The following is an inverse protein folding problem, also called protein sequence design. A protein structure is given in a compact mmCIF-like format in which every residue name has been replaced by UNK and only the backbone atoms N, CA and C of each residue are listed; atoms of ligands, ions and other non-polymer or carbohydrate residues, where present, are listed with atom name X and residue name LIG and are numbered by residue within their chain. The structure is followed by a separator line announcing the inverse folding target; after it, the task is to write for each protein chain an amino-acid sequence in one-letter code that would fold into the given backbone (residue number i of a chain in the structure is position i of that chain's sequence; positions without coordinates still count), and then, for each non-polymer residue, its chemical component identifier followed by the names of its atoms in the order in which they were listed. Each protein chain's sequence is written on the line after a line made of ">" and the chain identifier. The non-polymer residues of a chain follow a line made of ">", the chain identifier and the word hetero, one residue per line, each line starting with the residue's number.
data_IF_826187812666
#
_entry.id   IF_826187812666
#
_cell.length_a   1.000
_cell.length_b   1.000
_cell.length_c   1.000
_cell.angle_alpha   90.00
_cell.angle_beta   90.00
_cell.angle_gamma   90.00
#
_symmetry.space_group_name_H-M   'P 1'
#
loop_
_entity.id
_entity.type
_entity.pdbx_description
1 polymer ?
#
# COMPACT_ATOMS: atom_id res chain seq x y z
N UNK A 1 0.30 7.58 -7.92
CA UNK A 1 0.58 9.03 -7.41
C UNK A 1 1.58 8.82 -6.53
N UNK A 2 2.49 10.01 -6.27
CA UNK A 2 3.66 10.10 -5.26
C UNK A 2 3.57 11.14 -4.31
N UNK A 3 3.63 10.63 -2.66
CA UNK A 3 2.78 11.66 -2.28
C UNK A 3 4.55 12.21 -1.13
N UNK A 4 5.01 13.21 -1.18
CA UNK A 4 5.63 14.31 -0.27
C UNK A 4 4.92 15.22 0.68
N UNK A 5 5.76 15.80 1.61
CA UNK A 5 4.72 16.27 2.69
C UNK A 5 3.83 17.02 2.47
N UNK A 6 2.56 16.05 2.19
CA UNK A 6 1.45 16.46 2.48
C UNK A 6 0.94 16.65 1.04
N UNK A 7 1.54 16.56 -0.27
CA UNK A 7 1.36 17.20 -1.80
C UNK A 7 1.23 15.65 -2.44
N UNK A 8 0.48 15.61 -3.21
CA UNK A 8 0.46 14.51 -4.29
C UNK A 8 0.13 14.80 -5.53
N UNK A 9 1.82 14.43 -5.76
CA UNK A 9 1.34 14.51 -7.20
C UNK A 9 1.07 13.19 -8.48
N UNK A 10 -0.03 13.52 -9.09
CA UNK A 10 -0.89 12.47 -9.26
C UNK A 10 -0.30 12.64 -11.17
N UNK A 11 -0.61 11.61 -12.45
CA UNK A 11 -0.92 12.37 -13.56
C UNK A 11 -2.07 11.63 -14.37
N UNK A 12 -2.57 12.20 -15.11
CA UNK A 12 -3.82 12.48 -15.57
C UNK A 12 -4.13 12.70 -16.88
N UNK A 13 -5.17 12.81 -17.81
CA UNK A 13 -5.19 13.30 -18.86
C UNK A 13 -4.61 14.25 -19.41
N UNK A 14 -4.79 15.77 -18.29
CA UNK A 14 -4.52 16.77 -18.31
C UNK A 14 -3.11 16.97 -17.96
N UNK A 15 -1.97 15.74 -17.57
CA UNK A 15 -0.55 15.95 -17.21
C UNK A 15 -0.50 15.69 -15.78
N UNK A 16 0.49 16.15 -15.23
CA UNK A 16 0.62 15.94 -14.10
C UNK A 16 0.30 17.28 -12.92
N UNK A 17 -0.67 16.82 -11.99
CA UNK A 17 -1.28 17.45 -11.13
C UNK A 17 -1.01 17.43 -9.62
N UNK A 18 -0.99 18.27 -9.01
CA UNK A 18 -0.51 18.48 -7.19
C UNK A 18 -1.51 19.04 -6.42
N UNK A 19 -2.18 17.92 -5.91
CA UNK A 19 -2.93 17.63 -5.18
C UNK A 19 -2.52 17.70 -3.42
N UNK A 20 -3.50 18.50 -2.63
CA UNK A 20 -3.01 18.59 -1.15
C UNK A 20 -4.70 17.87 -0.20
N UNK A 21 -5.17 17.61 -1.28
CA UNK A 21 -6.56 16.83 -0.81
C UNK A 21 -7.24 15.87 -1.86
N UNK A 22 -7.96 14.86 -1.54
CA UNK A 22 -8.98 14.07 -2.05
C UNK A 22 -8.14 12.81 -1.93
N UNK A 23 -7.01 12.56 -1.47
CA UNK A 23 -6.33 11.17 -1.16
C UNK A 23 -6.37 10.66 0.59
N UNK A 24 -7.43 11.17 1.36
CA UNK A 24 -7.68 10.47 2.61
C UNK A 24 -8.07 9.11 2.87
N UNK A 25 -8.28 8.65 1.47
CA UNK A 25 -8.96 7.77 1.43
C UNK A 25 -8.03 6.43 0.68
N UNK A 26 -6.79 7.02 0.40
CA UNK A 26 -5.94 6.40 -0.18
C UNK A 26 -5.14 5.41 0.93
N UNK A 27 -4.29 4.52 -0.48
CA UNK A 27 -3.47 3.27 0.52
C UNK A 27 -1.95 3.63 0.19
N UNK A 28 -1.22 4.64 1.03
CA UNK A 28 0.29 4.46 1.29
C UNK A 28 0.88 3.45 1.02
N UNK A 29 1.97 3.03 0.30
CA UNK A 29 3.22 2.31 -0.01
C UNK A 29 4.33 3.23 0.25
N UNK A 30 4.88 2.42 1.27
CA UNK A 30 6.01 3.05 1.94
C UNK A 30 7.08 2.53 0.65
N UNK A 31 7.84 3.25 0.15
CA UNK A 31 9.25 2.66 -0.30
C UNK A 31 9.98 3.10 -0.26
N UNK A 32 10.15 3.70 0.67
CA UNK A 32 11.74 4.51 1.34
C UNK A 32 11.97 3.65 2.54
N UNK A 33 13.18 2.87 2.42
CA UNK A 33 13.76 2.07 3.36
C UNK A 33 14.18 2.79 4.51
N UNK A 34 14.30 2.71 5.82
CA UNK A 34 15.34 3.11 6.79
C UNK A 34 16.01 4.04 6.69
N UNK A 35 17.14 3.78 5.82
CA UNK A 35 18.34 3.71 5.10
C UNK A 35 18.14 5.04 4.36
N UNK A 36 17.47 5.38 3.64
CA UNK A 36 16.97 5.89 2.58
C UNK A 36 16.35 7.51 2.77
N UNK A 37 16.13 7.75 4.26
CA UNK A 37 16.24 9.21 5.05
C UNK A 37 16.95 10.43 4.61
N UNK A 38 17.98 10.27 4.27
CA UNK A 38 18.61 11.40 3.73
C UNK A 38 18.29 11.73 2.22
N UNK A 39 18.00 10.94 1.49
CA UNK A 39 17.09 11.72 0.57
C UNK A 39 16.06 12.13 0.38
N UNK A 40 15.34 11.72 1.84
CA UNK A 40 13.99 12.47 2.11
C UNK A 40 13.98 14.05 1.77
N UNK A 41 14.72 14.71 2.60
CA UNK A 41 14.79 15.91 2.37
C UNK A 41 15.02 16.79 0.66
N UNK A 42 14.96 16.10 -0.25
CA UNK A 42 15.13 16.00 -1.58
C UNK A 42 14.25 15.45 -2.44
N UNK A 43 12.92 14.80 -2.05
CA UNK A 43 12.20 14.48 -2.64
C UNK A 43 11.22 15.24 -3.20
N UNK A 44 11.24 16.21 -2.83
CA UNK A 44 10.38 17.35 -3.20
C UNK A 44 10.73 18.14 -4.70
N UNK A 45 12.01 18.00 -4.60
CA UNK A 45 13.12 18.75 -5.89
C UNK A 45 12.67 17.89 -6.80
N UNK A 46 13.18 16.46 -6.72
CA UNK A 46 13.30 15.37 -7.32
C UNK A 46 11.66 15.52 -8.07
N UNK A 47 10.78 15.22 -6.93
CA UNK A 47 9.63 14.97 -7.81
C UNK A 47 9.20 16.16 -8.88
N UNK A 48 9.66 17.04 -8.30
CA UNK A 48 8.86 18.77 -9.41
C UNK A 48 9.54 18.36 -10.61
N UNK A 49 11.31 18.53 -10.19
CA UNK A 49 11.95 18.41 -11.37
C UNK A 49 11.50 16.85 -12.46
N UNK A 50 11.38 15.86 -11.98
CA UNK A 50 10.76 14.62 -12.84
C UNK A 50 8.86 14.90 -13.74
N UNK A 51 8.46 15.61 -12.74
CA UNK A 51 7.09 15.92 -12.86
C UNK A 51 7.03 17.23 -14.02
N UNK A 52 8.09 17.79 -14.16
CA UNK A 52 8.45 19.13 -15.14
C UNK A 52 8.89 18.35 -16.84
N UNK A 53 9.35 17.45 -16.73
CA UNK A 53 10.21 16.94 -17.49
C UNK A 53 9.46 16.51 -19.20
N UNK A 54 9.43 16.98 -20.61
CA UNK A 54 8.79 16.95 -21.19
C UNK A 54 8.05 15.20 -21.86
N UNK A 55 8.40 14.73 -21.09
CA UNK A 55 7.45 13.13 -21.66
C UNK A 55 6.69 13.31 -20.48
N UNK A 56 5.99 14.01 -19.24
CA UNK A 56 5.02 14.03 -18.72
C UNK A 56 3.46 15.09 -19.53
N UNK A 57 4.64 15.93 -20.01
CA UNK A 57 3.74 16.87 -20.64
C UNK A 57 2.51 16.20 -21.66
N UNK A 58 1.27 16.91 -21.42
CA UNK A 58 0.19 16.18 -22.16
C UNK A 58 0.37 16.98 -23.74
N UNK A 59 1.39 17.75 -24.08
CA UNK A 59 1.31 18.66 -25.36
C UNK A 59 2.27 17.67 -26.01
N UNK A 60 3.37 16.61 -25.52
CA UNK A 60 4.47 16.53 -26.15
C UNK A 60 3.82 14.80 -26.21
N UNK A 61 3.62 14.07 -24.73
CA UNK A 61 3.03 12.82 -24.86
C UNK A 61 1.44 12.62 -24.13
N UNK A 62 1.12 12.53 -24.87
CA UNK A 62 -0.74 12.12 -24.24
C UNK A 62 -0.82 11.00 -23.66
N UNK A 63 -1.66 11.50 -22.68
CA UNK A 63 -2.06 10.21 -21.57
C UNK A 63 -2.71 8.56 -22.50
N UNK A 64 -2.30 7.22 -22.29
CA UNK A 64 -2.50 5.97 -22.98
C UNK A 64 -3.01 4.89 -21.63
N UNK A 65 -3.81 4.64 -21.48
CA UNK A 65 -4.49 3.59 -20.61
C UNK A 65 -3.23 2.22 -20.60
N UNK A 66 -2.73 2.24 -21.07
CA UNK A 66 -1.59 0.77 -21.33
C UNK A 66 -0.29 1.28 -21.07
N UNK A 67 0.07 2.10 -22.13
CA UNK A 67 1.63 2.53 -22.55
C UNK A 67 1.80 4.34 -21.54
N UNK A 68 1.14 4.78 -21.21
CA UNK A 68 1.47 6.09 -20.66
C UNK A 68 0.64 6.49 -19.51
N UNK A 69 0.29 6.18 -18.44
CA UNK A 69 -0.83 6.52 -17.50
C UNK A 69 0.13 6.33 -16.00
N UNK A 70 -0.74 6.52 -14.90
CA UNK A 70 -0.44 7.03 -14.07
C UNK A 70 0.03 6.22 -12.86
N UNK A 71 0.10 4.84 -13.68
CA UNK A 71 1.19 3.56 -13.23
C UNK A 71 2.44 4.04 -13.49
N UNK A 72 2.69 4.00 -14.93
CA UNK A 72 3.52 4.04 -15.82
C UNK A 72 4.52 5.41 -15.24
N UNK A 73 3.86 6.16 -14.93
CA UNK A 73 4.97 8.08 -14.77
C UNK A 73 5.19 7.69 -12.44
N UNK A 74 4.32 6.64 -12.45
CA UNK A 74 4.74 6.63 -10.28
C UNK A 74 6.29 5.54 -10.85
N UNK A 75 5.85 4.20 -11.53
CA UNK A 75 6.90 3.44 -11.74
C UNK A 75 7.96 4.21 -12.18
N UNK A 76 8.10 4.99 -13.46
CA UNK A 76 9.30 5.50 -13.72
C UNK A 76 9.69 6.37 -12.24
N UNK A 77 8.89 7.09 -12.03
CA UNK A 77 9.70 7.76 -11.05
C UNK A 77 10.31 7.27 -9.70
N UNK A 78 9.88 6.13 -9.46
CA UNK A 78 10.21 5.10 -8.53
C UNK A 78 11.77 4.22 -8.80
N UNK A 79 11.55 4.27 -10.09
CA UNK A 79 13.05 3.68 -11.02
C UNK A 79 14.20 4.72 -11.20
N UNK A 80 13.56 5.90 -11.08
CA UNK A 80 14.32 7.41 -11.44
C UNK A 80 15.39 7.44 -10.05
N UNK A 81 14.20 6.83 -8.85
CA UNK A 81 15.11 7.33 -7.90
C UNK A 81 15.95 6.04 -7.48
N UNK A 82 15.28 4.80 -7.50
CA UNK A 82 16.34 3.49 -7.41
C UNK A 82 17.56 3.77 -8.38
N UNK A 83 17.58 4.18 -9.34
CA UNK A 83 18.58 4.21 -10.03
C UNK A 83 19.75 5.42 -9.79
N UNK A 84 19.24 6.47 -8.72
CA UNK A 84 19.99 7.57 -8.25
C UNK A 84 20.74 6.55 -6.93
N UNK A 85 20.44 5.64 -6.41
CA UNK A 85 20.88 4.72 -5.68
C UNK A 85 21.24 3.80 -5.87
N UNK A 86 22.10 3.76 -7.26
CA UNK A 86 22.60 2.35 -7.94
C UNK A 86 22.07 1.32 -7.72
N UNK A 87 20.64 1.40 -7.39
CA UNK A 87 20.03 0.11 -7.31
C UNK A 87 19.18 -0.13 -8.95
N UNK A 88 18.31 -1.56 -8.53
CA UNK A 88 18.12 -2.00 -9.52
C UNK A 88 16.58 -1.44 -9.95
N UNK A 89 16.25 -1.22 -11.45
CA UNK A 89 15.08 -0.53 -11.71
C UNK A 89 13.77 -2.04 -11.58
N UNK A 90 12.69 -1.59 -11.06
CA UNK A 90 11.66 -2.36 -10.91
C UNK A 90 11.00 -2.79 -12.45
N UNK A 91 10.69 -4.04 -12.45
CA UNK A 91 9.32 -4.07 -13.95
C UNK A 91 7.90 -3.49 -13.28
N UNK A 92 7.07 -4.02 -14.17
CA UNK A 92 5.53 -3.63 -13.60
C UNK A 92 4.95 -4.94 -12.79
N UNK A 93 5.45 -6.29 -13.26
CA UNK A 93 4.69 -7.53 -12.16
C UNK A 93 5.68 -7.59 -11.27
N UNK A 94 6.74 -7.51 -10.78
CA UNK A 94 7.91 -6.98 -9.62
C UNK A 94 6.66 -6.19 -8.66
N UNK A 95 6.81 -4.88 -9.31
CA UNK A 95 6.45 -3.78 -8.32
C UNK A 95 4.76 -3.85 -7.79
N UNK A 96 4.18 -4.32 -8.49
CA UNK A 96 2.67 -5.09 -8.24
C UNK A 96 2.61 -6.18 -7.49
N UNK A 97 3.40 -7.12 -7.80
CA UNK A 97 3.42 -7.89 -6.41
C UNK A 97 4.03 -7.92 -5.33
N UNK A 98 5.07 -7.64 -5.52
CA UNK A 98 5.55 -7.00 -4.22
C UNK A 98 5.34 -6.15 -3.10
N UNK A 99 4.61 -4.91 -3.81
CA UNK A 99 4.46 -3.84 -3.31
C UNK A 99 2.95 -3.48 -3.30
N UNK A 100 2.12 -3.47 -4.45
CA UNK A 100 0.72 -3.43 -4.97
C UNK A 100 0.16 -4.30 -3.83
N UNK A 101 -0.06 -5.16 -4.39
CA UNK A 101 -1.02 -7.08 -3.69
C UNK A 101 -1.09 -7.02 -2.74
N UNK A 102 0.38 -6.74 -1.77
CA UNK A 102 0.18 -7.06 -0.28
C UNK A 102 -0.83 -6.15 0.55
N UNK A 103 -0.68 -4.77 0.06
CA UNK A 103 -1.92 -3.85 0.37
C UNK A 103 -3.01 -3.49 0.52
N UNK A 104 -3.22 -4.15 -1.14
CA UNK A 104 -4.86 -4.28 -1.55
C UNK A 104 -5.26 -4.85 -1.34
N UNK A 105 -4.53 -6.49 -1.17
CA UNK A 105 -5.27 -7.44 -0.05
C UNK A 105 -5.57 -7.58 0.94
N UNK A 106 -4.39 -6.67 2.11
CA UNK A 106 -4.81 -6.27 3.62
C UNK A 106 -6.04 -5.10 3.78
N UNK A 107 -6.56 -4.32 2.71
CA UNK A 107 -7.13 -3.13 2.39
C UNK A 107 -8.85 -4.05 2.43
N UNK A 108 -8.62 -4.99 1.66
CA UNK A 108 -9.90 -5.80 1.06
C UNK A 108 -10.40 -6.40 2.38
N UNK A 109 -9.24 -7.42 3.29
CA UNK A 109 -9.55 -8.01 4.15
C UNK A 109 -10.01 -7.05 5.61
N UNK A 110 -9.24 -5.79 5.18
CA UNK A 110 -9.99 -4.79 6.68
C UNK A 110 -11.54 -4.44 6.05
N UNK A 111 -11.73 -3.80 4.83
CA UNK A 111 -13.04 -3.55 4.24
C UNK A 111 -14.47 -4.81 4.50
N UNK A 112 -13.83 -5.88 3.86
CA UNK A 112 -14.55 -6.67 4.27
C UNK A 112 -15.02 -7.22 6.44
N UNK A 113 -14.10 -6.97 7.09
CA UNK A 113 -14.01 -6.96 8.55
C UNK A 113 -14.84 -6.06 8.30
N UNK A 114 -14.94 -4.58 8.48
CA UNK A 114 -15.71 -3.88 8.62
C UNK A 114 -17.10 -3.92 8.52
N UNK A 115 -16.99 -3.95 6.88
CA UNK A 115 -18.66 -4.53 6.22
C UNK A 115 -19.31 -5.65 7.07
N UNK A 116 -18.69 -6.53 7.73
CA UNK A 116 -19.37 -7.67 8.28
C UNK A 116 -19.61 -7.32 9.94
N UNK A 117 -18.65 -6.63 10.47
CA UNK A 117 -18.87 -6.14 12.05
C UNK A 117 -20.17 -5.08 11.75
N UNK A 118 -19.92 -4.33 10.91
CA UNK A 118 -20.97 -2.86 10.84
C UNK A 118 -22.62 -3.53 10.23
N UNK A 119 -22.63 -5.16 10.06
CA UNK A 119 -23.93 -5.66 10.01
C UNK A 119 -24.49 -6.57 10.47
N UNK A 120 -23.18 -6.93 11.29
CA UNK A 120 -23.86 -8.24 12.42
C UNK A 120 -23.22 -7.98 13.59
N UNK A 121 -22.37 -6.94 13.87
CA UNK A 121 -21.98 -6.51 15.31
C UNK A 121 -20.75 -7.38 15.66
N UNK A 122 -20.14 -8.79 14.87
CA UNK A 122 -19.22 -9.96 15.22
C UNK A 122 -18.43 -10.23 13.79
N UNK A 123 -17.74 -10.52 13.98
CA UNK A 123 -16.93 -11.34 12.84
C UNK A 123 -16.21 -12.49 13.34
N UNK A 124 -16.89 -14.00 12.61
CA UNK A 124 -15.93 -15.19 12.52
C UNK A 124 -15.14 -14.98 12.18
N UNK A 125 -14.07 -15.75 12.31
CA UNK A 125 -12.56 -16.12 11.62
C UNK A 125 -12.61 -17.75 12.04
N UNK A 126 -12.87 -18.77 10.95
CA UNK A 126 -12.64 -20.01 10.88
C UNK A 126 -11.03 -20.34 10.83
N UNK A 127 -10.94 -20.97 11.66
CA UNK A 127 -9.44 -21.89 12.56
C UNK A 127 -9.21 -22.85 11.30
N UNK A 128 -8.42 -22.86 10.46
CA UNK A 128 -8.03 -24.03 9.41
C UNK A 128 -7.85 -25.11 10.64
N UNK A 129 -8.24 -26.20 10.20
CA UNK A 129 -8.30 -27.50 11.35
C UNK A 129 -6.26 -27.27 11.60
N UNK A 130 -6.09 -27.46 13.06
CA UNK A 130 -4.79 -28.00 13.17
C UNK A 130 -4.92 -29.36 12.59
N UNK A 131 -4.29 -29.63 11.83
CA UNK A 131 -3.35 -30.97 11.01
C UNK A 131 -3.30 -31.26 12.44
N UNK A 132 -3.93 -32.55 13.02
CA UNK A 132 -3.51 -33.69 14.10
C UNK A 132 -2.58 -34.60 13.78
N UNK A 133 -1.10 -34.28 13.69
CA UNK A 133 -0.33 -35.16 13.75
C UNK A 133 -0.85 -36.38 14.60
N UNK A 134 -1.26 -36.96 14.46
CA UNK A 134 -1.70 -38.11 15.26
C UNK A 134 -0.49 -38.52 15.88
N UNK A 135 -1.02 -38.42 17.29
CA UNK A 135 -0.23 -38.93 18.84
C UNK A 135 -0.53 -40.15 18.85
N UNK A 136 0.67 -40.76 20.12
CA UNK A 136 0.95 -41.92 20.47
C UNK A 136 0.73 -41.44 21.86
N UNK A 137 0.06 -42.23 22.38
CA UNK A 137 -0.02 -42.16 24.25
C UNK A 137 -0.63 -40.71 25.17
N UNK A 138 -1.59 -41.20 25.48
CA UNK A 138 -1.94 -40.62 26.55
C UNK A 138 -2.08 -39.81 27.82
N UNK A 139 -3.37 -39.61 28.25
CA UNK A 139 -3.72 -38.96 29.21
C UNK A 139 -3.58 -37.29 29.28
N UNK A 140 -4.50 -36.29 30.05
CA UNK A 140 -4.84 -36.36 31.32
C UNK A 140 -6.25 -35.23 31.17
N UNK A 141 -7.42 -34.78 31.58
CA UNK A 141 -8.85 -33.88 31.60
C UNK A 141 -7.89 -33.01 31.98
N UNK A 142 -7.96 -31.82 30.72
CA UNK A 142 -8.41 -30.44 31.54
C UNK A 142 -9.23 -30.09 30.49
N UNK A 143 -10.57 -29.35 31.15
CA UNK A 143 -11.77 -28.70 31.33
C UNK A 143 -11.66 -27.36 30.21
N UNK A 144 -12.58 -27.02 29.50
CA UNK A 144 -12.62 -25.58 28.53
C UNK A 144 -11.81 -24.47 29.74
N UNK A 145 -10.63 -23.75 29.92
CA UNK A 145 -10.63 -22.62 30.67
C UNK A 145 -11.16 -21.71 29.97
N UNK A 146 -11.64 -20.62 30.29
CA UNK A 146 -12.13 -19.38 29.81
C UNK A 146 -11.73 -18.81 28.42
N UNK A 147 -13.07 -18.48 27.55
CA UNK A 147 -12.54 -17.67 26.76
C UNK A 147 -12.98 -15.98 27.06
N UNK A 148 -11.53 -15.96 27.91
CA UNK A 148 -11.07 -14.62 28.13
C UNK A 148 -10.46 -14.00 27.16
N UNK A 149 -10.22 -13.84 26.12
CA UNK A 149 -9.07 -12.81 25.29
C UNK A 149 -10.38 -11.78 24.74
N UNK A 150 -10.34 -10.73 25.75
CA UNK A 150 -10.98 -9.14 25.21
C UNK A 150 -9.98 -8.58 24.37
N UNK A 151 -10.23 -9.10 23.27
CA UNK A 151 -9.65 -8.03 21.96
C UNK A 151 -10.06 -6.63 22.97
N UNK A 152 -9.43 -5.99 23.50
CA UNK A 152 -9.24 -4.52 23.53
C UNK A 152 -8.61 -4.05 22.33
N UNK A 153 -9.54 -3.59 20.86
CA UNK A 153 -9.42 -2.64 20.64
C UNK A 153 -9.54 -1.41 20.80
N UNK A 154 -8.32 -0.33 21.07
CA UNK A 154 -9.03 0.93 21.49
C UNK A 154 -9.31 1.49 20.52
N UNK A 155 -10.93 1.66 20.71
CA UNK A 155 -11.49 2.57 19.71
C UNK A 155 -11.08 4.20 20.09
N UNK A 156 -9.67 4.23 19.41
CA UNK A 156 -9.48 6.09 19.57
C UNK A 156 -8.67 6.16 18.40
N UNK A 157 -9.35 6.46 16.98
CA UNK A 157 -9.15 7.56 16.32
C UNK A 157 -9.91 6.85 14.75
N UNK A 158 -11.60 7.84 15.11
CA UNK A 158 -12.27 7.62 14.21
C UNK A 158 -12.89 9.37 14.27
N UNK A 159 -12.42 10.11 13.75
CA UNK A 159 -12.49 11.36 13.66
C UNK A 159 -12.30 11.80 12.54
#
# INVERSE_FOLDING_TARGET
>A
AVLYPGVVYNYTKTGVQKDNLGWEKCITVPLVQPDMYSLIDQWDQYLEKFSSTQMWDPQCQRFDEEKHNCYNYTLAFINCVLATQGKRSLGKDEFTQSFVVPRIKRASKYRMLCEEISKNYFYIVENPPKETEDGNSDAENILPESCDTACKLDTKTCA
#
